data_IF_795801402238
#
_entry.id   IF_795801402238
#
_cell.length_a   1.000
_cell.length_b   1.000
_cell.length_c   1.000
_cell.angle_alpha   90.00
_cell.angle_beta   90.00
_cell.angle_gamma   90.00
#
_symmetry.space_group_name_H-M   'P 1'
#
loop_
_entity.id
_entity.type
_entity.pdbx_description
1 polymer ?
#
# COMPACT_ATOMS: atom_id res chain seq x y z
N UNK A 1 -20.53 4.84 -15.84
CA UNK A 1 -19.45 3.50 -15.41
C UNK A 1 -18.13 3.76 -14.94
N UNK A 2 -18.22 2.98 -13.95
CA UNK A 2 -16.82 3.12 -13.47
C UNK A 2 -15.54 2.07 -14.38
N UNK A 3 -15.10 2.81 -14.87
CA UNK A 3 -13.96 1.64 -16.01
C UNK A 3 -13.22 0.82 -15.20
N UNK A 4 -13.02 0.93 -14.21
CA UNK A 4 -12.01 -0.32 -13.48
C UNK A 4 -12.81 -0.89 -12.64
N UNK A 5 -13.80 -1.00 -13.06
CA UNK A 5 -15.06 -1.79 -12.25
C UNK A 5 -15.11 -1.32 -10.43
N UNK A 6 -14.29 -0.75 -10.08
CA UNK A 6 -13.97 -0.16 -8.64
C UNK A 6 -15.55 -0.38 -7.94
N UNK A 7 -16.73 -0.13 -8.46
CA UNK A 7 -17.71 -0.11 -7.51
C UNK A 7 -18.85 -0.89 -8.32
N UNK A 8 -19.33 -1.55 -7.02
CA UNK A 8 -20.20 -3.07 -7.26
C UNK A 8 -21.34 -2.60 -6.36
N UNK A 9 -22.63 -2.74 -7.01
CA UNK A 9 -23.72 -2.23 -6.87
C UNK A 9 -24.69 -3.87 -6.78
N UNK A 10 -25.54 -4.08 -5.27
CA UNK A 10 -26.08 -5.70 -5.32
C UNK A 10 -26.97 -5.32 -3.94
N UNK A 11 -27.58 -6.19 -3.51
CA UNK A 11 -28.27 -6.24 -1.75
C UNK A 11 -27.13 -6.75 -1.09
N UNK A 12 -27.07 -5.91 -0.37
CA UNK A 12 -26.13 -6.43 1.04
C UNK A 12 -26.43 -7.82 1.76
N UNK A 13 -28.00 -7.58 1.82
CA UNK A 13 -28.17 -8.91 2.70
C UNK A 13 -28.82 -10.14 1.66
N UNK A 14 -28.81 -9.84 0.33
CA UNK A 14 -29.36 -11.29 -0.33
C UNK A 14 -27.62 -11.85 -0.53
N UNK A 15 -27.61 -13.28 -0.31
CA UNK A 15 -26.15 -13.78 -0.21
C UNK A 15 -25.77 -14.07 -1.51
N UNK A 16 -26.53 -14.33 -2.35
CA UNK A 16 -26.47 -14.70 -3.65
C UNK A 16 -25.81 -13.48 -4.67
N UNK A 17 -26.03 -12.29 -4.59
CA UNK A 17 -25.89 -10.59 -5.02
C UNK A 17 -24.18 -10.71 -5.03
N UNK A 18 -23.59 -9.80 -6.26
CA UNK A 18 -22.31 -9.79 -6.79
C UNK A 18 -21.66 -8.76 -5.43
N UNK A 19 -22.30 -7.94 -4.81
CA UNK A 19 -22.18 -7.20 -3.78
C UNK A 19 -21.66 -7.49 -2.61
N UNK A 20 -22.47 -8.69 -2.31
CA UNK A 20 -22.34 -9.38 -0.53
C UNK A 20 -21.41 -10.52 -0.97
N UNK A 21 -21.30 -11.25 -1.76
CA UNK A 21 -20.24 -12.13 -2.35
C UNK A 21 -18.87 -11.19 -2.24
N UNK A 22 -18.97 -10.26 -2.89
CA UNK A 22 -18.21 -9.72 -2.90
C UNK A 22 -17.01 -9.09 -1.47
N UNK A 23 -18.00 -8.40 -0.77
CA UNK A 23 -17.87 -8.06 1.00
C UNK A 23 -17.61 -9.72 1.71
N UNK A 24 -18.42 -10.53 1.77
CA UNK A 24 -17.91 -12.03 2.51
C UNK A 24 -16.13 -12.36 1.97
N UNK A 25 -16.13 -12.60 0.84
CA UNK A 25 -14.68 -13.16 0.05
C UNK A 25 -13.29 -12.23 0.28
N UNK A 26 -14.09 -10.98 0.62
CA UNK A 26 -12.66 -9.82 0.13
C UNK A 26 -12.34 -8.96 1.57
N UNK A 27 -13.20 -9.11 2.29
CA UNK A 27 -13.11 -8.76 3.93
C UNK A 27 -13.85 -7.03 3.98
N UNK A 28 -14.95 -6.77 3.27
CA UNK A 28 -15.39 -5.84 2.94
C UNK A 28 -15.88 -5.23 4.27
N UNK A 29 -15.80 -3.99 4.54
CA UNK A 29 -15.68 -3.22 6.16
C UNK A 29 -16.54 -1.76 5.85
N UNK A 30 -17.32 -1.14 6.45
CA UNK A 30 -17.75 -0.26 6.71
C UNK A 30 -16.92 0.94 7.02
N UNK A 31 -17.08 2.18 6.55
CA UNK A 31 -16.42 3.51 7.01
C UNK A 31 -17.27 3.93 8.44
N UNK A 32 -16.19 3.77 8.84
CA UNK A 32 -16.32 4.81 10.68
C UNK A 32 -17.16 4.17 11.61
N UNK A 33 -17.45 2.73 11.37
CA UNK A 33 -18.76 1.98 12.23
C UNK A 33 -18.90 2.50 13.56
N UNK A 34 -18.15 3.52 14.05
CA UNK A 34 -17.82 3.77 15.33
C UNK A 34 -19.19 5.14 15.79
N UNK A 35 -19.52 5.93 14.60
CA UNK A 35 -20.60 6.89 14.47
C UNK A 35 -21.70 6.11 14.29
N UNK A 36 -22.28 4.76 14.47
CA UNK A 36 -23.26 4.00 14.91
C UNK A 36 -24.38 4.14 13.55
N UNK A 37 -23.75 4.90 12.46
CA UNK A 37 -24.66 5.11 11.56
C UNK A 37 -24.98 4.15 10.00
N UNK A 38 -24.50 3.03 10.32
CA UNK A 38 -25.02 2.02 9.92
C UNK A 38 -24.98 2.11 8.13
N UNK A 39 -23.97 2.80 7.62
CA UNK A 39 -23.49 2.76 6.35
C UNK A 39 -23.82 1.59 5.12
N UNK A 40 -24.66 2.01 4.17
CA UNK A 40 -24.72 0.79 3.22
C UNK A 40 -23.34 0.49 2.40
N UNK A 41 -22.66 1.64 1.92
CA UNK A 41 -21.66 1.79 1.62
C UNK A 41 -20.80 0.80 2.14
N UNK A 42 -19.90 -0.22 1.58
CA UNK A 42 -18.72 -1.71 1.86
C UNK A 42 -17.23 -1.04 1.37
N UNK A 43 -16.51 -0.49 1.63
CA UNK A 43 -15.11 -0.88 1.10
C UNK A 43 -14.29 -1.90 1.17
N UNK A 44 -14.09 -2.37 0.32
CA UNK A 44 -12.78 -3.50 0.01
C UNK A 44 -10.96 -3.45 0.26
N UNK A 45 -10.63 -4.02 0.86
CA UNK A 45 -9.33 -3.45 1.91
C UNK A 45 -8.08 -3.72 0.28
N UNK A 46 -7.67 -2.89 0.22
CA UNK A 46 -6.31 -2.78 -0.72
C UNK A 46 -5.59 -3.82 -0.87
N UNK A 47 -5.82 -4.49 -2.52
CA UNK A 47 -4.56 -6.16 -2.44
C UNK A 47 -2.95 -5.17 -2.55
N UNK A 48 -2.54 -5.99 -2.13
CA UNK A 48 -0.90 -5.46 -2.05
C UNK A 48 -0.40 -5.90 -3.56
N UNK A 49 -0.09 -4.98 -4.46
CA UNK A 49 0.89 -4.83 -5.25
C UNK A 49 2.20 -5.39 -5.00
N UNK A 50 2.62 -6.37 -6.00
CA UNK A 50 3.81 -7.15 -5.80
C UNK A 50 4.55 -6.46 -7.14
N UNK A 51 5.54 -5.53 -6.60
CA UNK A 51 6.66 -5.28 -7.52
C UNK A 51 7.54 -6.32 -7.95
N UNK A 52 8.19 -6.89 -9.29
CA UNK A 52 9.12 -7.08 -9.56
C UNK A 52 9.94 -6.40 -9.53
N UNK A 53 11.51 -6.49 -9.39
CA UNK A 53 12.64 -5.52 -9.26
C UNK A 53 13.35 -6.82 -9.37
N UNK A 54 13.86 -6.52 -11.06
CA UNK A 54 15.21 -7.09 -11.58
C UNK A 54 16.52 -6.44 -11.54
N UNK A 55 17.10 -7.93 -11.64
CA UNK A 55 18.54 -7.60 -11.19
C UNK A 55 19.27 -6.44 -11.53
N UNK A 56 18.89 -6.11 -13.03
CA UNK A 56 19.61 -5.06 -13.80
C UNK A 56 18.69 -3.89 -13.64
N UNK A 57 17.75 -3.61 -12.49
CA UNK A 57 16.96 -2.49 -11.66
C UNK A 57 17.95 -2.19 -10.13
N UNK A 58 18.28 -2.81 -9.94
CA UNK A 58 18.90 -2.83 -8.08
C UNK A 58 19.95 -1.84 -8.53
N UNK A 59 20.79 -1.65 -9.77
CA UNK A 59 22.07 -0.60 -9.39
C UNK A 59 21.33 0.38 -11.14
N UNK A 60 21.43 1.42 -10.36
CA UNK A 60 20.75 2.92 -11.72
C UNK A 60 22.15 2.80 -12.64
N UNK A 61 21.91 2.64 -13.74
CA UNK A 61 22.87 2.52 -14.97
C UNK A 61 23.59 4.16 -15.62
N UNK A 62 22.98 5.10 -14.93
CA UNK A 62 23.48 6.48 -14.79
C UNK A 62 24.53 6.69 -13.58
N UNK A 63 24.75 6.09 -12.60
CA UNK A 63 25.72 6.09 -11.36
C UNK A 63 27.06 5.42 -11.81
N UNK A 64 27.25 5.75 -12.88
CA UNK A 64 29.33 5.18 -13.45
C UNK A 64 30.09 5.18 -12.54
N UNK A 65 29.75 6.51 -11.21
CA UNK A 65 30.95 6.81 -10.04
C UNK A 65 30.15 6.05 -8.78
N UNK A 66 28.78 5.18 -8.61
CA UNK A 66 28.43 4.83 -7.66
C UNK A 66 28.69 5.84 -6.20
N UNK A 67 27.78 7.00 -6.46
CA UNK A 67 28.43 7.96 -5.72
C UNK A 67 27.00 7.96 -4.74
N UNK A 68 26.20 6.72 -4.47
CA UNK A 68 25.18 6.75 -3.60
C UNK A 68 25.52 5.13 -2.97
N UNK A 69 26.61 4.46 -3.20
CA UNK A 69 27.24 3.85 -2.03
C UNK A 69 27.03 4.27 -0.85
N UNK A 70 26.65 3.32 0.11
CA UNK A 70 26.70 3.17 2.17
C UNK A 70 28.59 3.76 2.02
N UNK A 71 28.78 5.03 2.50
CA UNK A 71 30.09 5.60 2.48
C UNK A 71 30.25 4.60 4.00
N UNK A 72 32.03 4.18 4.17
CA UNK A 72 32.30 3.38 5.53
C UNK A 72 32.01 4.36 6.54
N UNK A 73 31.13 4.23 7.83
CA UNK A 73 31.36 4.49 8.88
C UNK A 73 32.42 5.33 9.24
N UNK A 74 31.96 6.80 9.17
CA UNK A 74 33.61 7.48 9.35
C UNK A 74 34.18 7.16 10.78
N UNK A 75 35.48 6.52 10.60
CA UNK A 75 36.56 6.33 11.47
C UNK A 75 36.92 7.65 12.47
N UNK A 76 36.21 7.82 13.39
CA UNK A 76 36.82 9.23 13.87
C UNK A 76 35.77 10.10 14.82
N UNK A 77 36.49 10.77 15.59
CA UNK A 77 35.50 11.74 16.61
C UNK A 77 35.10 12.70 15.51
N UNK A 78 33.74 12.77 15.50
CA UNK A 78 33.36 14.15 14.35
C UNK A 78 33.79 15.57 14.86
N UNK A 79 33.59 16.38 13.86
CA UNK A 79 33.36 17.80 14.66
C UNK A 79 32.71 18.49 16.10
N UNK A 80 31.51 17.49 16.01
CA UNK A 80 30.90 17.58 17.17
C UNK A 80 31.53 16.59 18.33
N UNK A 81 31.90 15.78 18.42
CA UNK A 81 32.45 14.91 19.16
C UNK A 81 34.17 15.77 20.07
N UNK A 82 34.59 16.81 19.51
CA UNK A 82 35.58 17.19 19.59
C UNK A 82 35.23 18.68 20.34
N UNK A 83 33.95 19.39 20.05
CA UNK A 83 33.75 21.03 20.63
C UNK A 83 32.63 20.37 21.90
N UNK A 84 33.87 20.11 23.01
CA UNK A 84 33.11 20.26 24.49
C UNK A 84 34.55 20.46 25.54
#
# INVERSE_FOLDING_TARGET
ACPTSARLFGDVHDPDSEASIAIHENGGYQLMPEWGTQPANHYLPRRKTRIQIFDDELERADNPLKKEAPLPAAEGETLDDVAY
#
